data_IF_637755659748
#
_entry.id   IF_637755659748
#
_cell.length_a   1.000
_cell.length_b   1.000
_cell.length_c   1.000
_cell.angle_alpha   90.00
_cell.angle_beta   90.00
_cell.angle_gamma   90.00
#
_symmetry.space_group_name_H-M   'P 1'
#
loop_
_entity.id
_entity.type
_entity.pdbx_description
1 polymer ?
#
# COMPACT_ATOMS: atom_id res chain seq x y z
N UNK A 1 23.48 -6.39 0.75
CA UNK A 1 21.91 -6.11 0.45
C UNK A 1 21.51 -7.19 1.59
N UNK A 2 21.33 -6.69 2.85
CA UNK A 2 20.77 -7.31 4.13
C UNK A 2 19.43 -7.48 4.56
N UNK A 3 18.70 -8.35 4.89
CA UNK A 3 17.66 -7.53 5.12
C UNK A 3 17.45 -7.96 6.93
N UNK A 4 15.87 -8.17 7.18
CA UNK A 4 16.17 -7.58 8.98
C UNK A 4 15.59 -9.15 10.20
N UNK A 5 16.65 -9.57 10.70
CA UNK A 5 15.99 -9.59 12.24
C UNK A 5 14.72 -10.33 12.66
N UNK A 6 13.43 -10.59 12.12
CA UNK A 6 12.34 -11.45 12.47
C UNK A 6 12.59 -12.54 11.45
N UNK A 7 12.87 -12.15 10.66
CA UNK A 7 13.28 -13.10 9.45
C UNK A 7 14.52 -13.61 9.52
N UNK A 8 15.57 -12.52 10.29
CA UNK A 8 17.23 -13.56 10.19
C UNK A 8 17.19 -14.77 11.39
N UNK A 9 16.43 -15.04 12.06
CA UNK A 9 15.95 -15.79 13.19
C UNK A 9 14.96 -17.33 12.64
N UNK A 10 14.20 -17.07 11.48
CA UNK A 10 13.17 -17.98 11.20
C UNK A 10 14.30 -18.25 10.13
N UNK A 11 15.13 -17.14 9.26
CA UNK A 11 15.92 -17.73 7.77
C UNK A 11 17.34 -18.37 8.25
N UNK A 12 17.49 -18.28 9.02
CA UNK A 12 18.80 -18.92 9.36
C UNK A 12 18.74 -20.31 10.27
N UNK A 13 17.59 -20.31 10.78
CA UNK A 13 17.29 -21.85 11.62
C UNK A 13 16.05 -22.45 10.75
N UNK A 14 15.37 -21.71 10.07
CA UNK A 14 14.67 -22.76 9.19
C UNK A 14 14.85 -22.44 7.35
N UNK A 15 15.09 -21.09 7.16
CA UNK A 15 15.45 -20.72 5.43
C UNK A 15 14.41 -20.26 5.37
N UNK A 16 14.96 -19.19 4.40
CA UNK A 16 13.99 -18.23 3.43
C UNK A 16 12.55 -18.88 2.76
N UNK A 17 12.82 -20.54 2.64
CA UNK A 17 12.35 -21.05 1.41
C UNK A 17 11.08 -21.80 2.72
N UNK A 18 11.05 -22.01 3.66
CA UNK A 18 10.08 -22.75 4.47
C UNK A 18 9.32 -21.58 5.06
N UNK A 19 10.18 -20.27 5.68
CA UNK A 19 9.35 -19.02 5.78
C UNK A 19 8.09 -18.65 4.42
N UNK A 20 8.49 -18.60 3.21
CA UNK A 20 7.77 -17.93 1.99
C UNK A 20 6.86 -19.66 2.36
N UNK A 21 6.75 -21.01 2.47
CA UNK A 21 5.76 -21.90 2.48
C UNK A 21 4.92 -21.89 3.40
N UNK A 22 5.05 -21.25 5.10
CA UNK A 22 4.47 -21.10 5.85
C UNK A 22 3.52 -19.77 5.55
N UNK A 23 4.44 -18.57 5.05
CA UNK A 23 3.17 -17.54 4.75
C UNK A 23 2.33 -18.02 4.10
N UNK A 24 2.96 -18.94 2.89
CA UNK A 24 1.07 -19.13 1.82
C UNK A 24 0.55 -19.99 2.08
N UNK A 25 0.59 -20.48 3.31
CA UNK A 25 -0.76 -21.65 3.61
C UNK A 25 -1.94 -21.08 3.65
N UNK A 26 -1.83 -19.40 4.62
CA UNK A 26 -3.38 -19.14 4.77
C UNK A 26 -3.88 -18.09 3.57
N UNK A 27 -2.93 -17.90 2.26
CA UNK A 27 -3.37 -17.44 1.44
C UNK A 27 -3.89 -18.16 0.22
N UNK A 28 -2.90 -19.34 -0.07
CA UNK A 28 -3.87 -20.57 -0.29
C UNK A 28 -5.18 -20.99 0.55
N UNK A 29 -5.53 -20.91 0.92
CA UNK A 29 -6.46 -21.50 1.95
C UNK A 29 -7.61 -20.42 1.26
N UNK A 30 -7.40 -19.05 1.61
CA UNK A 30 -8.26 -18.02 1.19
C UNK A 30 -8.69 -17.98 -0.22
N UNK A 31 -7.48 -18.05 -1.35
CA UNK A 31 -7.95 -18.63 -2.56
C UNK A 31 -8.58 -19.92 -3.01
N UNK A 32 -8.60 -20.87 -2.38
CA UNK A 32 -9.32 -21.77 -2.46
C UNK A 32 -10.85 -21.72 -1.98
N UNK A 33 -10.89 -20.90 -0.88
CA UNK A 33 -12.23 -20.48 -0.27
C UNK A 33 -12.93 -19.78 -1.19
N UNK A 34 -12.41 -18.75 -1.74
CA UNK A 34 -12.73 -17.82 -2.74
C UNK A 34 -13.54 -18.64 -3.75
N UNK A 35 -12.49 -19.61 -4.71
CA UNK A 35 -12.86 -20.36 -5.97
C UNK A 35 -13.96 -20.92 -5.56
N UNK A 36 -14.12 -22.00 -4.16
CA UNK A 36 -15.27 -22.57 -3.96
C UNK A 36 -16.54 -22.30 -4.12
N UNK A 37 -16.41 -20.70 -2.90
CA UNK A 37 -17.33 -20.00 -3.13
C UNK A 37 -18.16 -19.15 -4.64
N UNK A 38 -17.57 -19.19 -5.33
CA UNK A 38 -17.72 -18.75 -6.66
C UNK A 38 -17.96 -19.68 -7.76
N UNK A 39 -17.52 -20.70 -7.37
CA UNK A 39 -17.91 -21.74 -8.23
C UNK A 39 -19.44 -22.44 -7.61
N UNK A 40 -20.28 -22.06 -6.76
CA UNK A 40 -21.06 -22.35 -6.46
C UNK A 40 -22.39 -21.67 -6.96
N UNK A 41 -22.29 -19.87 -7.30
CA UNK A 41 -23.42 -18.89 -7.79
C UNK A 41 -23.08 -19.56 -9.34
N UNK A 42 -21.72 -20.34 -10.18
CA UNK A 42 -22.07 -20.43 -11.08
C UNK A 42 -22.98 -21.68 -11.71
N UNK A 43 -23.26 -22.45 -10.90
CA UNK A 43 -24.50 -23.41 -11.10
C UNK A 43 -25.91 -23.18 -10.92
N UNK A 44 -26.19 -21.91 -10.36
CA UNK A 44 -27.46 -21.35 -10.03
C UNK A 44 -28.12 -20.53 -11.49
N UNK A 45 -26.84 -20.05 -12.16
CA UNK A 45 -27.42 -19.50 -12.89
C UNK A 45 -26.97 -19.90 -14.60
N UNK A 46 -27.69 -21.13 -14.78
CA UNK A 46 -27.39 -22.35 -15.79
C UNK A 46 -29.29 -22.10 -16.65
N UNK A 47 -30.06 -21.48 -16.27
CA UNK A 47 -31.57 -20.64 -16.87
C UNK A 47 -31.58 -20.14 -16.83
N UNK A 48 -32.08 -18.93 -17.68
CA UNK A 48 -32.76 -17.37 -18.04
C UNK A 48 -31.90 -16.76 -17.49
N UNK A 49 -31.31 -15.90 -18.92
CA UNK A 49 -31.70 -14.77 -19.59
C UNK A 49 -30.82 -14.22 -20.57
N UNK A 50 -30.32 -15.07 -21.74
CA UNK A 50 -29.54 -14.93 -22.92
C UNK A 50 -30.22 -14.04 -23.72
N UNK A 51 -30.19 -12.73 -23.35
CA UNK A 51 -31.00 -11.72 -23.44
C UNK A 51 -29.37 -10.25 -23.69
N UNK A 52 -29.38 -10.15 -24.77
CA UNK A 52 -28.99 -8.85 -25.24
C UNK A 52 -28.31 -7.86 -24.30
N UNK A 53 -26.50 -8.70 -24.19
CA UNK A 53 -25.70 -7.94 -24.25
C UNK A 53 -24.78 -7.37 -25.30
N UNK A 54 -25.17 -6.35 -26.01
CA UNK A 54 -24.67 -6.00 -27.42
C UNK A 54 -23.31 -5.89 -26.97
N UNK A 55 -22.17 -6.90 -28.00
CA UNK A 55 -20.59 -6.78 -27.63
C UNK A 55 -19.90 -5.31 -27.75
N UNK A 56 -20.02 -4.43 -26.76
CA UNK A 56 -19.17 -3.53 -26.86
C UNK A 56 -17.75 -4.11 -26.21
N UNK A 57 -16.85 -3.80 -27.36
CA UNK A 57 -15.40 -4.41 -26.90
C UNK A 57 -14.90 -3.42 -26.25
N UNK A 58 -14.68 -4.91 -24.96
CA UNK A 58 -14.03 -4.19 -23.69
C UNK A 58 -12.77 -2.76 -24.06
N UNK A 59 -12.29 -2.74 -25.56
CA UNK A 59 -11.24 -1.51 -26.06
C UNK A 59 -12.26 -0.32 -26.18
N UNK A 60 -13.09 -0.29 -26.44
CA UNK A 60 -14.39 0.55 -26.56
C UNK A 60 -14.38 0.87 -25.79
N UNK A 61 -14.67 0.65 -24.68
CA UNK A 61 -15.09 1.01 -22.84
C UNK A 61 -13.99 1.49 -22.67
N UNK A 62 -12.72 0.74 -22.46
CA UNK A 62 -11.41 1.51 -22.38
C UNK A 62 -11.12 3.05 -22.76
N UNK A 63 -11.77 2.98 -23.98
CA UNK A 63 -11.03 4.25 -24.92
C UNK A 63 -12.32 5.24 -24.50
N UNK A 64 -13.48 4.84 -24.29
CA UNK A 64 -14.43 6.02 -23.70
C UNK A 64 -14.10 6.28 -21.96
N UNK A 65 -13.66 5.41 -21.68
CA UNK A 65 -13.49 5.74 -19.65
C UNK A 65 -12.43 6.36 -19.89
N UNK A 66 -10.91 6.36 -21.18
CA UNK A 66 -9.87 7.45 -20.91
C UNK A 66 -10.17 8.91 -21.33
N UNK A 67 -11.11 8.75 -22.38
CA UNK A 67 -11.70 10.04 -23.00
C UNK A 67 -12.29 11.26 -22.01
N UNK A 68 -13.18 10.36 -20.85
CA UNK A 68 -13.41 10.99 -19.86
C UNK A 68 -12.74 11.76 -19.24
N UNK A 69 -12.78 13.34 -19.14
CA UNK A 69 -12.42 14.46 -18.79
C UNK A 69 -11.63 14.25 -17.46
N UNK A 70 -12.59 14.07 -16.33
CA UNK A 70 -12.59 13.43 -15.48
C UNK A 70 -11.50 12.43 -14.78
N UNK A 71 -11.23 11.35 -15.45
CA UNK A 71 -10.16 10.47 -15.33
C UNK A 71 -9.38 10.39 -15.17
N UNK A 72 -8.46 11.44 -16.71
CA UNK A 72 -7.36 11.46 -17.28
C UNK A 72 -6.78 11.94 -16.34
N UNK A 73 -6.68 12.91 -15.04
CA UNK A 73 -6.28 13.81 -14.21
C UNK A 73 -5.84 12.66 -13.38
N UNK A 74 -7.04 12.29 -12.59
CA UNK A 74 -6.73 11.03 -11.82
C UNK A 74 -5.88 10.26 -11.92
N UNK A 75 -5.71 9.23 -13.25
CA UNK A 75 -4.94 8.17 -13.35
C UNK A 75 -3.77 8.77 -13.69
N UNK A 76 -3.57 10.11 -14.57
CA UNK A 76 -1.97 10.90 -14.10
C UNK A 76 -1.55 10.75 -12.99
N UNK A 77 -2.93 11.71 -11.47
CA UNK A 77 -1.85 11.73 -10.28
C UNK A 77 -1.46 10.22 -10.00
N UNK A 78 -2.51 9.46 -10.24
CA UNK A 78 -2.13 7.80 -9.41
C UNK A 78 -0.97 7.27 -9.99
N UNK A 79 -0.60 7.38 -11.27
CA UNK A 79 0.30 7.36 -12.09
C UNK A 79 2.14 8.24 -10.98
N UNK A 80 1.72 9.41 -11.07
CA UNK A 80 3.10 10.56 -10.70
C UNK A 80 3.24 9.85 -8.94
N UNK A 81 1.90 9.64 -8.66
CA UNK A 81 2.23 9.35 -7.19
C UNK A 81 2.57 8.42 -6.71
N UNK A 82 2.49 6.98 -7.83
CA UNK A 82 2.59 5.75 -7.78
C UNK A 82 4.37 5.66 -7.98
N UNK A 83 5.01 6.69 -8.69
CA UNK A 83 6.08 6.88 -8.65
C UNK A 83 7.00 7.22 -7.33
N UNK A 84 6.76 8.42 -6.61
CA UNK A 84 7.16 9.17 -5.49
C UNK A 84 6.59 9.01 -4.05
N UNK A 85 5.54 8.63 -4.07
CA UNK A 85 4.87 8.70 -2.90
C UNK A 85 3.96 7.39 -2.38
N UNK A 86 4.04 6.71 -3.27
CA UNK A 86 3.09 5.29 -2.62
C UNK A 86 3.93 3.88 -2.31
N UNK A 87 3.26 3.31 -1.80
CA UNK A 87 2.95 2.36 -0.31
C UNK A 87 4.25 1.46 -1.32
N UNK A 88 4.48 1.57 -2.46
CA UNK A 88 5.53 0.39 -3.00
C UNK A 88 6.81 1.28 -2.97
N UNK A 89 7.20 2.50 -3.45
CA UNK A 89 8.15 3.27 -2.87
C UNK A 89 8.37 3.41 -1.43
N UNK A 90 7.49 3.45 -0.62
CA UNK A 90 7.90 3.79 0.61
C UNK A 90 8.18 2.91 1.58
N UNK A 91 7.50 1.55 1.27
CA UNK A 91 8.01 -0.09 1.43
C UNK A 91 8.70 -0.33 1.39
N UNK A 92 9.60 0.21 0.40
CA UNK A 92 11.26 -0.64 -0.73
C UNK A 92 12.35 0.28 -0.03
N UNK A 93 12.07 1.87 0.15
CA UNK A 93 13.53 3.03 0.45
C UNK A 93 13.43 2.90 1.45
N UNK A 94 12.06 3.24 3.08
CA UNK A 94 12.24 3.22 4.22
C UNK A 94 13.06 2.45 4.80
N UNK A 95 13.19 1.18 4.66
CA UNK A 95 13.33 -0.32 4.97
C UNK A 95 15.38 0.08 4.90
N UNK A 96 15.59 0.14 3.31
CA UNK A 96 16.63 0.96 3.33
C UNK A 96 17.77 2.24 3.67
N UNK A 97 16.49 3.03 3.81
CA UNK A 97 16.92 4.43 4.74
C UNK A 97 17.61 3.91 5.91
N UNK A 98 16.63 3.37 6.27
CA UNK A 98 16.92 2.53 8.43
C UNK A 98 18.15 1.74 8.96
N UNK A 99 18.42 1.30 7.03
CA UNK A 99 19.76 0.37 7.52
C UNK A 99 20.66 1.25 6.75
N UNK A 100 21.03 1.29 5.67
CA UNK A 100 22.07 1.86 4.92
C UNK A 100 22.79 3.46 5.26
N UNK A 101 21.49 4.49 5.99
CA UNK A 101 21.87 5.28 5.78
C UNK A 101 22.35 6.02 6.99
N UNK A 102 21.14 5.61 8.09
CA UNK A 102 21.06 5.88 9.74
C UNK A 102 21.78 4.44 10.06
N UNK A 103 22.21 3.14 9.77
CA UNK A 103 23.29 2.14 10.28
C UNK A 103 22.26 1.63 11.21
N UNK A 104 20.69 1.98 11.30
CA UNK A 104 20.41 1.32 12.45
C UNK A 104 19.97 -0.20 12.87
N UNK A 105 20.41 -0.70 13.63
CA UNK A 105 20.32 -2.13 14.01
C UNK A 105 19.28 -2.95 13.62
N UNK A 106 19.17 -4.35 13.26
CA UNK A 106 18.19 -4.81 12.49
C UNK A 106 17.22 -4.96 13.12
N UNK A 107 17.17 -5.04 14.65
CA UNK A 107 15.76 -5.39 15.70
C UNK A 107 15.13 -3.91 15.62
N UNK A 108 15.80 -2.81 15.69
CA UNK A 108 15.39 -1.56 15.97
C UNK A 108 14.74 -1.31 14.93
N UNK A 109 15.29 -1.72 13.68
CA UNK A 109 14.56 -0.93 12.18
C UNK A 109 13.75 -1.99 12.22
N UNK A 110 13.19 -3.13 12.67
CA UNK A 110 11.93 -3.67 12.66
C UNK A 110 10.97 -3.10 13.09
N UNK A 111 11.34 -2.57 14.49
CA UNK A 111 10.33 -1.87 15.25
C UNK A 111 9.72 -0.32 14.98
N UNK A 112 10.84 0.09 14.44
CA UNK A 112 10.67 1.27 13.62
C UNK A 112 9.97 1.43 12.50
N UNK A 113 10.10 0.26 11.51
CA UNK A 113 9.31 0.51 10.78
C UNK A 113 7.93 -0.12 10.91
N UNK A 114 7.61 -0.76 11.30
CA UNK A 114 6.42 -1.87 12.00
C UNK A 114 5.44 -0.22 12.47
N UNK A 115 6.07 0.37 13.52
CA UNK A 115 5.56 1.33 14.20
C UNK A 115 4.93 2.29 12.77
N UNK A 116 5.72 2.58 11.75
CA UNK A 116 5.33 3.10 10.44
C UNK A 116 3.95 2.94 9.76
N UNK A 117 4.48 1.31 9.88
CA UNK A 117 3.66 0.34 9.10
C UNK A 117 1.96 0.49 10.15
N UNK A 118 1.80 0.56 10.95
CA UNK A 118 0.69 0.81 11.62
C UNK A 118 0.31 1.89 11.52
N UNK A 119 0.81 2.78 11.16
CA UNK A 119 0.51 4.68 10.65
C UNK A 119 -0.55 4.22 9.64
N UNK A 120 0.57 3.60 8.36
CA UNK A 120 -0.17 3.54 7.31
C UNK A 120 -1.55 2.71 7.13
N UNK A 121 -1.61 1.79 8.08
CA UNK A 121 -2.93 1.36 7.95
C UNK A 121 -3.61 1.60 8.53
N UNK A 122 -3.88 2.80 9.75
CA UNK A 122 -4.26 3.60 10.36
C UNK A 122 -5.23 4.63 9.39
N UNK A 123 -4.17 5.76 8.38
CA UNK A 123 -4.40 6.31 7.75
C UNK A 123 -5.45 5.74 6.58
N UNK A 124 -5.01 4.58 6.12
CA UNK A 124 -6.53 4.31 5.45
C UNK A 124 -7.51 4.16 6.12
N UNK A 125 -7.47 3.64 7.40
CA UNK A 125 -9.00 3.96 7.83
C UNK A 125 -9.67 4.94 7.94
N UNK A 126 -9.06 6.06 8.64
CA UNK A 126 -9.23 7.30 9.38
C UNK A 126 -9.58 8.32 8.73
N UNK A 127 -8.16 8.39 7.48
CA UNK A 127 -8.60 9.55 6.47
C UNK A 127 -9.35 8.74 5.30
N UNK A 128 -10.05 7.97 5.38
CA UNK A 128 -11.52 7.62 4.55
C UNK A 128 -12.67 8.46 5.25
N UNK A 129 -12.64 7.70 6.13
CA UNK A 129 -13.83 7.62 6.59
C UNK A 129 -13.92 9.55 7.10
N UNK A 130 -13.10 10.36 7.10
CA UNK A 130 -12.77 11.76 7.13
C UNK A 130 -13.22 12.58 5.84
N UNK A 131 -12.57 11.82 4.94
CA UNK A 131 -12.88 12.37 3.75
C UNK A 131 -14.19 12.03 3.21
N UNK A 132 -15.10 11.28 3.53
CA UNK A 132 -16.10 11.09 3.82
C UNK A 132 -17.04 12.40 4.31
N UNK A 133 -16.94 13.18 5.26
CA UNK A 133 -17.34 14.38 5.85
C UNK A 133 -16.62 15.45 5.20
N UNK A 134 -15.42 15.34 4.58
CA UNK A 134 -14.64 17.01 3.95
C UNK A 134 -14.55 17.09 2.89
N UNK A 135 -14.76 15.66 2.04
CA UNK A 135 -14.88 15.57 0.70
C UNK A 135 -12.91 15.04 0.12
N UNK A 136 -13.34 14.11 -0.70
CA UNK A 136 -11.91 13.43 -1.37
C UNK A 136 -10.85 14.48 -1.68
N UNK A 137 -11.25 15.17 -2.22
CA UNK A 137 -10.00 16.02 -3.00
C UNK A 137 -9.63 16.88 -2.24
N UNK A 138 -10.31 17.23 -0.95
CA UNK A 138 -9.79 17.91 -0.20
C UNK A 138 -8.76 17.31 0.56
N UNK A 139 -9.07 16.36 1.49
CA UNK A 139 -8.06 15.37 1.90
C UNK A 139 -7.19 14.72 1.27
N UNK A 140 -7.17 14.50 0.16
CA UNK A 140 -6.44 13.95 -0.68
C UNK A 140 -5.04 15.01 -1.18
N UNK A 141 -5.17 16.08 -1.41
CA UNK A 141 -4.19 17.17 -1.60
C UNK A 141 -4.09 17.83 -0.40
N UNK A 142 -4.61 18.03 1.11
CA UNK A 142 -3.98 17.46 2.34
C UNK A 142 -2.37 16.60 2.20
N UNK A 143 -3.58 15.74 2.51
CA UNK A 143 -2.65 14.28 2.58
C UNK A 143 -1.46 14.10 1.66
N UNK A 144 -1.33 14.36 0.32
CA UNK A 144 -0.17 14.84 -0.63
C UNK A 144 0.83 15.66 -0.36
N UNK A 145 0.48 16.84 0.18
CA UNK A 145 1.52 18.04 0.46
C UNK A 145 2.21 17.56 1.88
N UNK A 146 0.93 17.19 3.01
CA UNK A 146 1.72 16.82 4.08
C UNK A 146 2.81 15.42 3.92
N UNK A 147 2.91 14.56 2.85
CA UNK A 147 3.33 13.24 2.96
C UNK A 147 4.40 13.95 2.05
N UNK A 148 4.69 14.76 0.88
CA UNK A 148 5.68 15.12 0.47
C UNK A 148 6.48 15.97 1.13
N UNK A 149 6.18 16.74 2.55
CA UNK A 149 6.96 17.77 2.93
C UNK A 149 7.24 16.71 3.92
N UNK A 150 7.02 15.74 4.87
CA UNK A 150 7.45 15.14 5.62
C UNK A 150 8.40 14.36 4.97
N UNK A 151 8.52 13.76 3.89
CA UNK A 151 9.34 12.80 2.57
C UNK A 151 10.89 13.92 2.87
N UNK A 152 10.60 14.76 2.53
CA UNK A 152 11.81 15.93 2.15
C UNK A 152 12.16 16.36 3.75
N UNK A 153 11.12 16.15 4.93
CA UNK A 153 11.78 16.46 5.87
C UNK A 153 13.08 15.07 6.22
N UNK A 154 12.74 14.07 6.28
CA UNK A 154 13.59 12.65 6.35
C UNK A 154 15.06 13.05 5.37
N UNK A 155 15.12 14.03 4.38
CA UNK A 155 16.59 14.27 4.31
C UNK A 155 17.71 15.40 5.18
N UNK A 156 17.04 15.48 6.12
CA UNK A 156 17.65 16.41 6.90
C UNK A 156 18.02 15.29 8.43
N UNK A 157 17.29 13.80 8.36
CA UNK A 157 17.80 13.14 9.95
C UNK A 157 19.17 12.59 9.50
N UNK A 158 19.85 12.82 10.85
CA UNK A 158 21.12 12.14 11.11
C UNK A 158 21.07 11.06 11.78
N UNK A 159 22.51 10.39 11.98
CA UNK A 159 22.66 9.02 12.40
C UNK A 159 22.38 9.03 13.84
N UNK A 160 22.63 10.65 14.58
CA UNK A 160 22.29 10.60 15.89
C UNK A 160 20.53 10.71 16.08
N UNK A 161 19.77 10.77 15.11
CA UNK A 161 18.36 11.02 15.57
C UNK A 161 17.94 9.95 16.26
N UNK A 162 16.60 11.25 17.25
CA UNK A 162 15.89 10.19 18.16
C UNK A 162 14.87 8.44 17.78
N UNK A 163 15.32 7.93 17.65
CA UNK A 163 14.56 6.46 17.46
C UNK A 163 13.10 6.53 17.48
N UNK A 164 12.43 7.80 18.92
CA UNK A 164 11.01 7.20 18.64
C UNK A 164 10.88 9.00 17.86
N UNK A 165 11.41 9.39 17.85
CA UNK A 165 11.07 10.63 16.95
C UNK A 165 10.91 10.45 15.73
N UNK A 166 11.99 9.80 15.20
CA UNK A 166 11.89 8.96 13.73
C UNK A 166 10.50 8.10 13.91
N UNK A 167 10.69 7.37 14.40
CA UNK A 167 9.32 6.21 14.19
C UNK A 167 7.98 6.68 14.11
N UNK A 168 8.20 8.16 15.05
CA UNK A 168 6.57 8.97 14.85
C UNK A 168 6.50 9.83 13.72
N UNK A 169 7.87 10.41 13.10
CA UNK A 169 7.42 10.80 11.52
C UNK A 169 7.81 9.91 11.01
N UNK A 170 7.79 8.33 10.58
CA UNK A 170 7.64 7.47 9.59
C UNK A 170 5.97 7.32 10.09
N UNK A 171 5.55 6.66 10.86
CA UNK A 171 3.82 6.98 11.43
C UNK A 171 3.41 7.85 10.80
N UNK A 172 3.32 9.14 10.70
CA UNK A 172 2.60 10.30 10.42
C UNK A 172 3.14 10.33 8.54
N UNK A 173 4.48 10.38 8.33
CA UNK A 173 4.53 9.66 6.75
C UNK A 173 3.52 9.11 6.46
N UNK A 174 4.00 8.17 6.14
CA UNK A 174 2.95 6.27 6.26
C UNK A 174 1.36 6.54 6.12
N UNK A 175 1.03 7.12 7.18
CA UNK A 175 -0.77 7.57 7.73
C UNK A 175 -1.05 8.54 6.77
N UNK A 176 -0.21 9.78 6.19
CA UNK A 176 -0.74 10.38 5.05
C UNK A 176 -0.52 9.67 3.54
N UNK A 177 0.30 8.98 3.48
CA UNK A 177 0.81 8.64 2.11
C UNK A 177 -0.20 7.68 1.66
N UNK A 178 -0.12 6.17 2.55
CA UNK A 178 -1.49 5.28 2.32
C UNK A 178 -2.90 5.42 2.13
N UNK A 179 -2.86 6.82 2.47
CA UNK A 179 -4.72 6.77 1.65
C UNK A 179 -4.63 7.80 0.74
N UNK A 180 -3.51 7.83 0.09
CA UNK A 180 -4.02 8.72 -1.59
C UNK A 180 -4.40 7.90 -2.63
N UNK A 181 -3.84 6.58 -2.64
CA UNK A 181 -4.64 5.60 -3.54
C UNK A 181 -6.15 5.69 -3.14
N UNK A 182 -6.58 5.53 -1.84
CA UNK A 182 -7.81 4.98 -1.42
C UNK A 182 -9.00 6.60 -1.59
N UNK A 183 -8.12 8.10 -1.71
CA UNK A 183 -8.44 8.68 -1.80
C UNK A 183 -8.88 9.63 -3.11
N UNK A 184 -8.35 9.66 -4.15
CA UNK A 184 -8.21 9.99 -5.35
C UNK A 184 -9.02 8.83 -6.59
#
# INVERSE_FOLDING_TARGET
MYWPSFNDNIVSYIGWRSTLFIFSIPVFIVGLTVIWYLSGEKRSRGGMVEGSIGGTSLKNDIMILLKTESVTPILAAQALLSGGIDIGTLTTYIPIFLADFLGIDTYERGMVYAVGLLGGVAGLVLLGKYAGRIGYIRVSVVSALVSSFLVYLSAFYTVEANRMLLALHLFTMMFMSFSLPTLL
#
